data_IF_758860266728
#
_entry.id   IF_758860266728
#
_cell.length_a   1.000
_cell.length_b   1.000
_cell.length_c   1.000
_cell.angle_alpha   90.00
_cell.angle_beta   90.00
_cell.angle_gamma   90.00
#
_symmetry.space_group_name_H-M   'P 1'
#
loop_
_entity.id
_entity.type
_entity.pdbx_description
1 polymer ?
#
# COMPACT_ATOMS: atom_id res chain seq x y z
N UNK A 1 19.83 -6.54 23.83
CA UNK A 1 18.57 -7.38 23.12
C UNK A 1 17.84 -8.02 23.98
N UNK A 2 16.45 -7.92 24.38
CA UNK A 2 15.49 -8.60 25.33
C UNK A 2 15.37 -9.96 24.85
N UNK A 3 15.64 -10.82 25.90
CA UNK A 3 15.32 -11.96 25.62
C UNK A 3 14.20 -12.52 24.81
N UNK A 4 13.13 -11.86 24.97
CA UNK A 4 11.70 -12.20 24.13
C UNK A 4 11.64 -12.12 22.36
N UNK A 5 12.81 -10.55 22.21
CA UNK A 5 13.06 -10.74 21.23
C UNK A 5 13.70 -11.84 19.75
N UNK A 6 14.76 -12.26 20.77
CA UNK A 6 15.69 -13.85 20.69
C UNK A 6 14.44 -14.60 20.02
N UNK A 7 13.40 -14.94 21.37
CA UNK A 7 12.86 -15.91 20.93
C UNK A 7 11.83 -15.88 19.94
N UNK A 8 11.26 -14.33 19.45
CA UNK A 8 10.60 -14.42 18.46
C UNK A 8 10.97 -14.79 16.85
N UNK A 9 12.32 -14.51 16.93
CA UNK A 9 13.30 -14.62 15.63
C UNK A 9 13.22 -16.65 15.53
N UNK A 10 13.42 -17.02 17.26
CA UNK A 10 13.80 -18.36 16.41
C UNK A 10 12.56 -18.85 16.30
N UNK A 11 11.25 -18.42 16.85
CA UNK A 11 9.76 -19.11 16.24
C UNK A 11 9.29 -18.19 14.69
N UNK A 12 10.05 -17.38 14.45
CA UNK A 12 9.53 -17.34 12.82
C UNK A 12 10.40 -18.25 11.73
N UNK A 13 11.37 -18.80 12.21
CA UNK A 13 11.91 -19.71 11.38
C UNK A 13 11.23 -20.86 11.15
N UNK A 14 10.18 -21.13 12.33
CA UNK A 14 9.79 -22.67 12.09
C UNK A 14 8.44 -21.89 11.29
N UNK A 15 7.57 -21.33 10.86
CA UNK A 15 6.93 -20.29 10.52
C UNK A 15 6.03 -20.61 9.05
N UNK A 16 5.71 -21.75 8.28
CA UNK A 16 5.84 -22.31 6.89
C UNK A 16 5.24 -20.78 5.84
N UNK A 17 3.94 -19.89 7.01
CA UNK A 17 3.35 -18.85 6.46
C UNK A 17 4.38 -17.53 6.03
N UNK A 18 5.85 -17.14 7.17
CA UNK A 18 6.74 -16.33 7.18
C UNK A 18 7.78 -16.45 5.87
N UNK A 19 8.24 -15.76 4.90
CA UNK A 19 9.42 -15.94 4.31
C UNK A 19 10.07 -15.04 4.22
N UNK A 20 11.30 -15.02 4.80
CA UNK A 20 12.41 -13.98 5.34
C UNK A 20 13.73 -14.26 4.63
N UNK A 21 13.76 -14.23 3.26
CA UNK A 21 14.77 -14.05 2.38
C UNK A 21 16.09 -13.13 3.17
N UNK A 22 17.14 -13.72 2.98
CA UNK A 22 18.47 -12.65 3.17
C UNK A 22 18.94 -11.75 1.90
N UNK A 23 19.01 -10.55 2.24
CA UNK A 23 19.50 -9.53 1.29
C UNK A 23 20.05 -10.38 -0.30
N UNK A 24 21.39 -10.71 -0.15
CA UNK A 24 22.01 -11.47 -0.88
C UNK A 24 20.96 -12.15 -2.20
N UNK A 25 20.09 -12.88 -1.49
CA UNK A 25 19.20 -13.82 -2.50
C UNK A 25 18.60 -12.56 -3.74
N UNK A 26 17.87 -11.09 -3.41
CA UNK A 26 17.88 -10.36 -4.40
C UNK A 26 18.67 -9.32 -4.94
N UNK A 27 19.94 -8.93 -4.22
CA UNK A 27 20.82 -8.00 -4.57
C UNK A 27 21.75 -8.38 -5.15
N UNK A 28 22.51 -8.17 -5.93
CA UNK A 28 23.31 -8.74 -6.98
C UNK A 28 24.27 -7.14 -7.16
N UNK A 29 25.87 -7.44 -7.06
CA UNK A 29 26.72 -6.02 -7.35
C UNK A 29 26.88 -5.96 -5.88
N UNK A 30 28.00 -4.31 -5.70
CA UNK A 30 28.24 -3.75 -4.68
C UNK A 30 28.01 -2.67 -4.72
N UNK A 31 28.07 -1.48 -3.31
CA UNK A 31 27.65 0.00 -3.18
C UNK A 31 26.33 0.38 -3.82
N UNK A 32 27.03 1.17 -5.07
CA UNK A 32 26.13 2.30 -5.93
C UNK A 32 25.59 1.30 -7.20
N UNK A 33 26.16 0.13 -7.63
CA UNK A 33 25.91 -0.59 -8.87
C UNK A 33 24.94 -2.35 -8.43
N UNK A 34 24.40 -2.20 -7.57
CA UNK A 34 23.71 -3.77 -6.98
C UNK A 34 21.96 -3.49 -8.01
N UNK A 35 22.08 -4.25 -8.61
CA UNK A 35 20.70 -4.81 -9.21
C UNK A 35 19.98 -5.93 -8.35
N UNK A 36 18.98 -5.31 -8.09
CA UNK A 36 17.70 -6.07 -8.11
C UNK A 36 17.78 -7.52 -8.70
N UNK A 37 17.66 -8.46 -8.37
CA UNK A 37 17.39 -10.18 -8.67
C UNK A 37 16.27 -10.47 -8.34
N UNK A 38 15.38 -11.39 -9.04
CA UNK A 38 14.09 -11.81 -8.89
C UNK A 38 14.65 -12.66 -7.90
N UNK A 39 13.39 -13.27 -6.98
CA UNK A 39 13.14 -14.15 -6.03
C UNK A 39 12.31 -15.28 -6.60
N UNK A 40 12.95 -16.42 -6.20
CA UNK A 40 12.05 -17.54 -6.60
C UNK A 40 10.67 -17.42 -6.38
N UNK A 41 10.23 -17.32 -5.40
CA UNK A 41 8.63 -17.28 -5.19
C UNK A 41 8.29 -16.11 -6.12
N UNK A 42 8.48 -15.15 -7.04
CA UNK A 42 7.98 -14.33 -8.06
C UNK A 42 7.38 -15.43 -8.93
N UNK A 43 5.68 -14.60 -9.33
CA UNK A 43 5.10 -15.51 -9.96
C UNK A 43 4.76 -16.64 -9.51
N UNK A 44 5.16 -17.08 -8.17
CA UNK A 44 4.89 -18.46 -7.71
C UNK A 44 3.74 -18.31 -6.08
N UNK A 45 3.91 -17.15 -5.96
CA UNK A 45 3.20 -17.05 -4.58
C UNK A 45 1.89 -18.30 -4.39
N UNK A 46 0.77 -17.72 -5.44
CA UNK A 46 0.07 -19.25 -5.31
C UNK A 46 0.30 -20.84 -5.23
N UNK A 47 1.37 -21.37 -5.62
CA UNK A 47 1.70 -22.61 -5.95
C UNK A 47 2.64 -22.62 -4.55
N UNK A 48 3.06 -21.51 -3.52
CA UNK A 48 4.36 -22.52 -2.97
C UNK A 48 3.83 -21.29 -1.49
N UNK A 49 3.05 -20.53 -1.44
CA UNK A 49 2.97 -19.99 0.09
C UNK A 49 1.46 -20.03 0.46
N UNK A 50 0.91 -20.69 -0.48
CA UNK A 50 -1.20 -20.90 -0.13
C UNK A 50 -2.14 -22.12 -0.44
N UNK A 51 -3.04 -22.19 0.27
CA UNK A 51 -3.76 -23.45 -0.14
C UNK A 51 -4.15 -23.96 -1.55
N UNK A 52 -4.62 -22.55 -1.65
CA UNK A 52 -5.33 -22.38 -3.84
C UNK A 52 -4.93 -21.65 -3.37
N UNK A 53 -5.42 -21.28 -5.30
CA UNK A 53 -4.82 -19.77 -6.12
C UNK A 53 -5.89 -19.29 -5.86
N UNK A 54 -5.45 -17.33 -5.31
CA UNK A 54 -6.73 -16.86 -5.29
C UNK A 54 -6.10 -15.40 -5.89
N UNK A 55 -6.80 -14.52 -6.12
CA UNK A 55 -6.16 -13.09 -6.45
C UNK A 55 -5.22 -12.80 -5.01
N UNK A 56 -4.24 -12.35 -5.16
CA UNK A 56 -3.60 -11.99 -4.14
C UNK A 56 -3.54 -10.12 -3.96
N UNK A 57 -3.62 -9.66 -2.47
CA UNK A 57 -3.63 -8.42 -1.60
C UNK A 57 -2.79 -8.73 -1.07
N UNK A 58 -2.06 -7.50 -1.36
CA UNK A 58 -0.48 -7.02 -0.35
C UNK A 58 -1.22 -5.86 0.92
N UNK A 59 -0.93 -5.85 1.77
CA UNK A 59 -0.64 -4.79 2.78
C UNK A 59 0.71 -4.60 3.06
N UNK A 60 0.89 -3.38 2.73
CA UNK A 60 2.71 -2.99 2.76
C UNK A 60 2.95 -2.36 4.12
N UNK A 61 3.98 -2.53 4.82
CA UNK A 61 4.28 -1.60 6.22
C UNK A 61 3.39 -2.32 7.02
N UNK A 62 2.29 -3.41 7.00
CA UNK A 62 1.74 -4.46 7.86
C UNK A 62 1.62 -4.21 9.33
N UNK A 63 3.26 -4.16 10.11
CA UNK A 63 3.56 -4.25 11.23
C UNK A 63 3.11 -5.86 11.89
N UNK A 64 2.19 -6.05 12.33
CA UNK A 64 1.72 -7.06 12.87
C UNK A 64 0.81 -7.88 12.44
N UNK A 65 0.43 -7.48 11.02
CA UNK A 65 -0.42 -8.12 10.12
C UNK A 65 -1.62 -8.30 10.58
N UNK A 66 -2.68 -7.33 11.72
CA UNK A 66 -3.79 -7.39 12.02
C UNK A 66 -4.70 -7.43 11.17
N UNK A 67 -4.53 -6.01 10.20
CA UNK A 67 -4.90 -5.80 9.48
C UNK A 67 -5.21 -7.00 7.96
N UNK A 68 -4.13 -7.80 7.60
CA UNK A 68 -4.27 -8.86 6.75
C UNK A 68 -4.79 -10.00 6.98
N UNK A 69 -4.04 -10.55 8.85
CA UNK A 69 -5.28 -11.25 9.00
C UNK A 69 -6.62 -11.55 9.02
N UNK A 70 -6.94 -10.06 9.50
CA UNK A 70 -9.13 -9.83 9.55
C UNK A 70 -9.75 -9.60 8.19
N UNK A 71 -8.84 -9.16 7.38
CA UNK A 71 -9.44 -9.63 6.07
C UNK A 71 -9.53 -10.73 5.15
N UNK A 72 -8.18 -11.79 5.42
CA UNK A 72 -7.86 -12.89 4.97
C UNK A 72 -9.37 -13.96 5.99
N UNK A 73 -10.05 -13.91 6.93
CA UNK A 73 -10.80 -14.12 7.64
C UNK A 73 -12.04 -13.66 6.90
N UNK A 74 -12.61 -12.67 6.42
CA UNK A 74 -14.04 -11.78 5.56
C UNK A 74 -13.64 -12.57 4.65
N UNK A 75 -12.72 -12.96 3.96
CA UNK A 75 -12.86 -12.99 2.55
C UNK A 75 -11.74 -13.84 2.26
N UNK A 76 -11.82 -15.01 2.14
CA UNK A 76 -11.55 -16.50 2.00
C UNK A 76 -11.23 -16.50 0.78
N UNK A 77 -12.01 -16.01 -0.09
CA UNK A 77 -11.47 -16.29 -1.57
C UNK A 77 -10.35 -15.05 -2.25
N UNK A 78 -10.03 -14.82 -1.93
CA UNK A 78 -8.71 -13.97 -1.36
C UNK A 78 -7.14 -14.20 -1.07
N UNK A 79 -6.48 -13.88 -1.42
CA UNK A 79 -4.61 -14.44 -0.56
C UNK A 79 -4.07 -13.23 -0.02
N UNK A 80 -3.56 -13.19 0.71
CA UNK A 80 -3.30 -12.27 1.81
C UNK A 80 -1.59 -12.31 2.11
N UNK A 81 -0.94 -10.90 1.77
CA UNK A 81 0.55 -10.95 2.19
C UNK A 81 0.89 -10.15 2.70
N UNK A 82 0.83 -10.02 3.91
CA UNK A 82 1.62 -8.83 5.07
C UNK A 82 2.98 -9.05 4.51
N UNK A 83 3.63 -7.22 4.26
CA UNK A 83 4.71 -7.02 4.02
C UNK A 83 5.83 -5.92 5.14
N UNK A 84 6.49 -6.71 6.00
CA UNK A 84 7.45 -5.72 6.86
C UNK A 84 8.80 -5.68 6.94
N UNK A 85 9.64 -4.71 7.08
CA UNK A 85 11.22 -4.97 7.58
C UNK A 85 10.81 -5.77 8.71
N UNK A 86 10.75 -5.66 9.87
CA UNK A 86 10.26 -5.88 11.21
C UNK A 86 10.23 -7.41 11.69
N UNK A 87 10.92 -8.29 11.66
CA UNK A 87 10.43 -9.35 11.80
C UNK A 87 10.06 -9.67 13.11
N UNK A 88 10.55 -8.74 13.94
CA UNK A 88 9.95 -9.44 15.57
C UNK A 88 8.00 -8.53 15.65
N UNK A 89 7.83 -7.88 14.45
CA UNK A 89 6.24 -7.32 14.41
C UNK A 89 5.61 -8.75 13.65
N UNK A 90 5.98 -8.88 12.53
CA UNK A 90 5.43 -9.91 11.74
C UNK A 90 5.24 -11.14 12.82
N UNK A 91 6.19 -11.69 13.58
CA UNK A 91 5.90 -12.32 14.10
C UNK A 91 4.48 -12.78 14.92
N UNK A 92 3.89 -11.81 15.14
CA UNK A 92 2.61 -12.06 16.20
C UNK A 92 1.42 -12.47 14.56
N UNK A 93 1.55 -12.01 13.38
CA UNK A 93 0.75 -12.26 12.50
C UNK A 93 0.83 -13.50 11.78
N UNK A 94 2.38 -13.88 11.66
CA UNK A 94 2.66 -15.38 11.73
C UNK A 94 2.04 -16.51 12.30
N UNK A 95 2.12 -15.92 13.76
CA UNK A 95 2.18 -17.16 14.54
C UNK A 95 0.32 -17.39 14.59
N UNK A 96 0.23 -15.74 14.52
CA UNK A 96 -1.92 -15.76 14.25
C UNK A 96 -2.14 -16.96 13.43
N UNK A 97 -1.80 -16.96 12.31
CA UNK A 97 -2.23 -17.72 11.01
C UNK A 97 -2.02 -18.88 11.03
N UNK A 98 -0.14 -19.40 11.59
CA UNK A 98 -0.06 -20.94 12.29
C UNK A 98 -0.99 -21.49 13.04
N UNK A 99 -1.09 -21.12 14.12
CA UNK A 99 -1.99 -21.39 15.47
C UNK A 99 -3.57 -20.84 14.65
N UNK A 100 -4.32 -20.81 13.74
CA UNK A 100 -5.50 -20.87 13.31
C UNK A 100 -5.40 -21.72 11.70
N UNK A 101 -4.53 -22.15 11.40
CA UNK A 101 -4.10 -23.14 10.00
C UNK A 101 -4.99 -22.36 8.98
N UNK A 102 -4.39 -21.01 8.84
CA UNK A 102 -4.76 -19.86 7.79
C UNK A 102 -3.75 -20.37 6.41
N UNK A 103 -4.66 -20.66 5.23
CA UNK A 103 -3.87 -21.13 4.37
C UNK A 103 -3.98 -20.26 2.91
N UNK A 104 -4.71 -19.58 3.35
CA UNK A 104 -4.56 -17.71 2.55
C UNK A 104 -4.01 -16.80 3.16
N UNK A 105 -2.80 -17.02 4.31
CA UNK A 105 -2.29 -15.57 4.45
C UNK A 105 -0.59 -15.89 4.37
N UNK A 106 0.03 -14.88 4.17
CA UNK A 106 1.70 -15.19 4.21
C UNK A 106 2.11 -14.02 4.45
N UNK A 107 3.31 -14.23 5.21
CA UNK A 107 4.56 -12.51 5.84
C UNK A 107 5.27 -12.72 4.84
N UNK A 108 5.82 -11.69 4.11
CA UNK A 108 7.17 -11.49 3.39
C UNK A 108 7.66 -10.44 4.55
N UNK A 109 9.27 -10.81 5.08
CA UNK A 109 9.91 -9.80 5.43
C UNK A 109 11.08 -9.31 4.49
N UNK A 110 10.71 -7.80 4.04
CA UNK A 110 11.78 -7.43 3.10
C UNK A 110 11.84 -6.08 3.27
N UNK A 111 12.71 -5.22 2.51
CA UNK A 111 12.49 -3.68 2.89
C UNK A 111 11.26 -3.63 1.12
N UNK A 112 10.40 -2.69 1.46
CA UNK A 112 9.31 -2.56 0.64
C UNK A 112 10.05 -2.23 -0.78
N UNK A 113 11.28 -1.20 -0.77
CA UNK A 113 12.31 -1.00 -1.99
C UNK A 113 12.68 -2.04 -2.92
N UNK A 114 12.72 -3.14 -2.15
CA UNK A 114 12.73 -4.71 -2.91
C UNK A 114 11.29 -5.24 -3.48
N UNK A 115 10.36 -4.35 -3.33
CA UNK A 115 9.15 -5.43 -3.53
C UNK A 115 9.38 -5.83 -5.23
N UNK A 116 9.82 -5.59 -6.35
CA UNK A 116 10.00 -5.85 -7.65
C UNK A 116 10.56 -7.28 -7.58
N UNK A 117 11.05 -7.85 -6.34
CA UNK A 117 11.87 -8.89 -6.82
C UNK A 117 11.21 -9.56 -5.96
N UNK A 118 10.24 -9.56 -5.97
CA UNK A 118 8.95 -10.47 -5.66
C UNK A 118 7.79 -10.97 -6.12
N UNK A 119 7.28 -9.75 -7.08
CA UNK A 119 6.18 -10.11 -7.63
C UNK A 119 6.54 -9.97 -9.06
N UNK A 120 5.85 -11.02 -9.54
CA UNK A 120 5.29 -10.71 -11.28
C UNK A 120 4.49 -9.79 -11.87
N UNK A 121 4.82 -9.32 -13.11
CA UNK A 121 3.93 -8.33 -13.90
C UNK A 121 1.99 -8.77 -13.44
N UNK A 122 1.09 -8.32 -12.99
CA UNK A 122 -0.22 -9.07 -12.85
C UNK A 122 -0.28 -9.70 -12.04
N UNK A 123 0.75 -9.96 -10.51
CA UNK A 123 0.34 -11.38 -9.75
C UNK A 123 -0.61 -10.46 -8.64
N UNK A 124 -0.53 -9.18 -8.63
CA UNK A 124 -1.62 -8.41 -7.28
C UNK A 124 -2.55 -8.16 -7.56
N UNK A 125 -3.50 -8.28 -7.29
CA UNK A 125 -5.00 -7.46 -7.71
C UNK A 125 -5.13 -6.31 -6.76
N UNK A 126 -5.03 -5.98 -5.29
CA UNK A 126 -5.25 -4.66 -4.41
C UNK A 126 -3.21 -4.73 -3.77
N UNK A 127 -2.90 -3.28 -3.12
CA UNK A 127 -2.50 -2.96 -2.48
C UNK A 127 -2.69 -2.35 -0.96
N UNK A 128 -2.60 -2.74 0.10
CA UNK A 128 -3.17 -1.41 1.03
C UNK A 128 -2.22 -1.44 1.84
N UNK A 129 -2.17 0.12 2.22
CA UNK A 129 -1.53 1.30 2.77
C UNK A 129 -1.98 1.67 3.99
N UNK A 130 -1.93 0.65 5.13
CA UNK A 130 -2.30 1.18 6.70
C UNK A 130 -1.51 1.87 7.69
N UNK A 131 -1.88 2.71 7.98
CA UNK A 131 -1.06 3.40 9.24
C UNK A 131 0.14 3.49 8.67
N UNK A 132 0.93 3.97 7.63
CA UNK A 132 2.77 4.24 6.76
C UNK A 132 2.77 5.79 7.88
N UNK A 133 3.86 5.66 7.82
CA UNK A 133 4.68 6.55 8.40
C UNK A 133 4.66 7.21 7.18
N UNK A 134 3.96 8.73 7.44
CA UNK A 134 3.90 9.92 6.42
C UNK A 134 5.31 10.75 5.63
N UNK A 135 6.07 10.30 6.23
CA UNK A 135 7.53 10.88 6.18
C UNK A 135 7.20 12.18 5.46
N UNK A 136 7.35 13.07 6.78
CA UNK A 136 6.79 14.30 6.42
C UNK A 136 7.97 15.40 5.75
N UNK A 137 9.19 15.49 5.83
CA UNK A 137 10.11 15.77 5.19
C UNK A 137 11.03 15.20 3.80
N UNK A 138 10.41 13.46 3.42
CA UNK A 138 11.21 12.98 2.60
C UNK A 138 10.34 12.31 1.83
N UNK A 139 9.79 13.04 0.45
CA UNK A 139 9.18 12.73 0.13
C UNK A 139 8.78 11.19 -0.85
N UNK A 140 10.34 10.50 -1.49
CA UNK A 140 10.40 9.09 -2.37
C UNK A 140 10.42 8.19 -0.65
N UNK A 141 10.02 8.93 0.08
CA UNK A 141 10.34 7.80 1.26
C UNK A 141 8.56 7.17 1.62
N UNK A 142 7.71 7.85 0.91
CA UNK A 142 6.03 8.25 1.07
C UNK A 142 6.01 6.71 0.54
N UNK A 143 4.93 5.70 0.96
CA UNK A 143 4.82 4.51 -0.19
C UNK A 143 3.71 5.14 -1.09
N UNK A 144 3.31 6.24 -1.13
CA UNK A 144 2.16 6.59 -2.07
C UNK A 144 2.98 7.55 -2.74
N UNK A 145 4.55 8.01 -3.00
CA UNK A 145 5.12 8.79 -3.62
C UNK A 145 5.20 8.24 -5.16
N UNK A 146 5.49 8.98 -6.32
CA UNK A 146 5.30 8.36 -7.70
C UNK A 146 6.21 7.59 -7.84
N UNK A 147 7.68 7.55 -6.94
CA UNK A 147 8.58 6.67 -7.26
C UNK A 147 8.02 5.11 -7.18
N UNK A 148 7.20 4.87 -5.43
CA UNK A 148 6.61 3.98 -5.56
C UNK A 148 5.78 3.05 -6.19
N UNK A 149 4.57 4.31 -6.81
CA UNK A 149 3.73 3.92 -7.99
C UNK A 149 3.96 3.28 -8.42
N UNK A 150 5.26 3.84 -9.06
CA UNK A 150 5.83 3.26 -10.33
C UNK A 150 5.94 1.63 -10.28
N UNK A 151 6.92 1.68 -9.33
CA UNK A 151 7.02 0.13 -8.25
C UNK A 151 6.06 -0.80 -9.24
N UNK A 152 4.52 0.16 -7.68
CA UNK A 152 3.73 -1.12 -7.83
C UNK A 152 3.10 -1.30 -9.69
N UNK A 153 3.05 -0.27 -9.97
CA UNK A 153 2.54 -0.73 -11.47
C UNK A 153 3.15 -1.74 -12.36
N UNK A 154 4.52 -2.44 -11.89
CA UNK A 154 5.47 -3.15 -12.38
C UNK A 154 4.46 -4.75 -12.24
N UNK A 155 3.99 -4.72 -10.80
CA UNK A 155 3.27 -6.20 -11.23
C UNK A 155 1.84 -6.15 -10.02
N UNK A 156 1.16 -4.85 -10.22
CA UNK A 156 -0.39 -5.08 -10.34
C UNK A 156 -1.08 -5.25 -11.47
N UNK A 157 -2.01 -6.52 -11.04
CA UNK A 157 -2.66 -6.21 -11.88
C UNK A 157 -3.51 -5.26 -13.04
N UNK A 158 -3.90 -5.83 -14.17
CA UNK A 158 -4.79 -4.61 -15.11
C UNK A 158 -6.20 -4.44 -14.17
N UNK A 159 -6.29 -2.72 -13.87
CA UNK A 159 -7.51 -2.27 -12.82
C UNK A 159 -7.01 -2.05 -11.48
N UNK A 160 -5.92 -2.62 -11.43
CA UNK A 160 -5.98 -3.26 -9.73
C UNK A 160 -5.89 -1.12 -8.94
N UNK A 161 -6.22 -1.93 -7.43
CA UNK A 161 -6.59 -0.88 -6.30
C UNK A 161 -5.30 -0.72 -5.18
N UNK A 162 -4.88 0.59 -5.38
CA UNK A 162 -4.32 1.41 -3.95
C UNK A 162 -5.74 1.68 -2.83
N UNK A 163 -5.45 1.15 -1.92
CA UNK A 163 -5.93 1.78 -0.51
C UNK A 163 -5.02 2.40 0.61
N UNK A 164 -5.21 3.63 1.05
CA UNK A 164 -4.73 4.73 1.50
C UNK A 164 -5.74 4.57 3.31
N UNK A 165 -5.57 4.01 4.04
CA UNK A 165 -6.34 4.26 5.70
C UNK A 165 -5.05 5.02 6.34
N UNK A 166 -5.06 6.26 6.92
CA UNK A 166 -4.53 6.67 7.62
C UNK A 166 -4.73 7.84 8.74
N UNK A 167 -4.37 8.24 9.72
CA UNK A 167 -4.12 9.31 10.77
C UNK A 167 -3.55 9.99 10.30
N UNK A 168 -2.95 10.51 9.40
CA UNK A 168 -2.14 11.70 9.14
C UNK A 168 -3.26 12.06 8.07
N UNK A 169 -3.54 13.35 8.45
CA UNK A 169 -4.18 14.33 7.70
C UNK A 169 -3.18 14.70 5.89
N UNK A 170 -2.11 14.82 6.36
CA UNK A 170 -0.87 15.26 5.50
C UNK A 170 -0.82 14.44 4.33
N UNK A 171 -0.76 12.72 4.84
CA UNK A 171 -0.39 11.87 4.01
C UNK A 171 -1.48 11.52 2.79
N UNK A 172 -2.70 12.13 3.67
CA UNK A 172 -4.02 11.76 2.96
C UNK A 172 -4.26 12.95 1.66
N UNK A 173 -3.77 13.93 2.00
CA UNK A 173 -4.08 15.15 1.05
C UNK A 173 -2.97 14.85 -0.04
N UNK A 174 -1.37 14.81 0.63
CA UNK A 174 -0.72 14.31 -0.45
C UNK A 174 -0.94 13.36 -1.50
N UNK A 175 -1.25 12.23 -1.23
CA UNK A 175 -1.78 11.14 -1.58
C UNK A 175 -3.37 11.76 -2.96
N UNK A 176 -3.96 12.30 -2.95
CA UNK A 176 -5.17 13.16 -3.47
C UNK A 176 -4.77 14.16 -4.39
N UNK A 177 -3.85 14.82 -3.64
CA UNK A 177 -2.60 15.48 -5.02
C UNK A 177 -2.05 14.66 -5.99
N UNK A 178 -0.99 13.63 -5.29
CA UNK A 178 -0.93 12.61 -6.36
C UNK A 178 -1.87 12.16 -7.60
N UNK A 179 -2.59 11.71 -7.28
CA UNK A 179 -4.23 11.62 -8.08
C UNK A 179 -4.98 11.74 -8.21
N UNK A 180 -4.49 13.40 -8.19
CA UNK A 180 -5.05 14.84 -9.29
C UNK A 180 -4.01 15.04 -10.12
N UNK A 181 -3.15 15.14 -9.84
CA UNK A 181 -1.79 15.55 -10.91
C UNK A 181 -1.20 14.65 -11.91
N UNK A 182 -1.60 13.28 -11.69
CA UNK A 182 -1.50 11.86 -12.59
C UNK A 182 -3.16 11.19 -13.45
N UNK A 183 -4.46 12.48 -12.71
CA UNK A 183 -5.58 12.03 -13.49
C UNK A 183 -6.08 10.62 -13.03
N UNK A 184 -5.08 10.00 -11.87
CA UNK A 184 -5.98 8.21 -11.23
C UNK A 184 -7.28 8.65 -11.09
N UNK A 185 -8.52 7.35 -11.36
CA UNK A 185 -9.36 7.41 -10.90
C UNK A 185 -9.45 7.17 -9.65
N UNK A 186 -10.04 8.11 -9.20
CA UNK A 186 -10.36 7.77 -7.46
C UNK A 186 -11.74 7.59 -7.35
N UNK A 187 -11.68 5.91 -6.45
CA UNK A 187 -13.20 4.90 -6.23
C UNK A 187 -13.49 5.96 -5.21
N UNK A 188 -13.15 5.94 -3.76
CA UNK A 188 -13.24 6.76 -2.34
C UNK A 188 -12.44 7.51 -2.31
N UNK A 189 -13.48 8.58 -1.15
CA UNK A 189 -12.28 9.51 -0.12
C UNK A 189 -13.21 9.68 0.84
N UNK A 190 -12.46 9.97 1.65
CA UNK A 190 -13.25 10.81 2.66
C UNK A 190 -11.95 10.93 3.50
N UNK A 191 -12.46 12.58 4.16
CA UNK A 191 -11.57 13.14 5.43
C UNK A 191 -11.99 12.55 6.86
N UNK A 192 -12.95 11.78 6.97
CA UNK A 192 -13.29 10.89 8.03
C UNK A 192 -14.23 9.91 8.09
N UNK A 193 -13.70 8.92 7.93
CA UNK A 193 -14.30 7.74 7.81
C UNK A 193 -14.96 6.91 9.02
N UNK A 194 -15.18 7.67 10.29
CA UNK A 194 -16.08 7.84 11.15
C UNK A 194 -17.30 8.61 11.57
N UNK A 195 -17.05 9.90 10.84
CA UNK A 195 -18.47 10.76 10.86
C UNK A 195 -19.32 10.03 10.61
N UNK A 196 -20.47 10.82 11.66
CA UNK A 196 -21.69 10.36 11.18
C UNK A 196 -22.13 10.89 10.05
N UNK A 197 -22.87 10.09 8.99
CA UNK A 197 -23.82 10.25 8.46
C UNK A 197 -24.51 10.52 8.46
N UNK A 198 -25.65 11.97 8.55
CA UNK A 198 -26.88 11.74 8.90
C UNK A 198 -27.51 10.91 7.80
N UNK A 199 -28.47 9.82 8.28
CA UNK A 199 -29.15 8.82 7.40
C UNK A 199 -30.24 9.62 6.31
N UNK A 200 -29.96 9.53 5.66
CA UNK A 200 -30.37 10.06 4.03
C UNK A 200 -29.85 10.96 3.46
N UNK A 201 -28.62 11.45 3.23
CA UNK A 201 -27.55 12.20 2.60
C UNK A 201 -26.82 11.88 1.84
N UNK A 202 -27.52 11.16 0.69
CA UNK A 202 -26.55 10.94 -0.77
C UNK A 202 -26.47 12.44 -1.26
N UNK A 203 -25.25 12.84 -1.46
CA UNK A 203 -24.98 14.20 -1.79
C UNK A 203 -25.13 15.14 -0.49
N UNK A 204 -23.87 15.85 0.27
CA UNK A 204 -23.58 16.71 1.17
C UNK A 204 -22.36 17.17 0.64
N UNK A 205 -21.99 18.51 0.56
CA UNK A 205 -21.02 19.13 0.63
C UNK A 205 -20.33 19.41 1.86
N UNK A 206 -19.16 18.56 2.34
CA UNK A 206 -18.71 18.71 3.65
C UNK A 206 -18.04 20.11 3.72
N UNK A 207 -18.79 20.82 4.32
CA UNK A 207 -18.02 22.37 4.82
C UNK A 207 -17.75 22.20 5.69
N UNK A 208 -16.21 21.68 6.27
CA UNK A 208 -15.57 22.46 7.74
C UNK A 208 -15.78 24.09 7.93
N UNK A 209 -16.34 23.89 9.15
CA UNK A 209 -15.92 25.17 9.38
C UNK A 209 -14.40 25.93 9.81
N UNK A 210 -14.16 26.85 9.07
CA UNK A 210 -12.87 28.01 9.61
C UNK A 210 -11.86 27.69 7.94
N UNK A 211 -11.65 28.62 7.71
CA UNK A 211 -10.54 28.66 6.38
C UNK A 211 -9.81 28.01 5.46
N UNK A 212 -10.96 27.85 4.34
CA UNK A 212 -10.17 26.87 3.32
C UNK A 212 -8.79 27.93 2.38
N UNK A 213 -7.82 27.25 1.85
CA UNK A 213 -7.22 28.25 1.34
C UNK A 213 -7.93 28.34 -0.13
N UNK A 214 -8.36 29.39 -0.67
CA UNK A 214 -9.12 29.01 -2.09
C UNK A 214 -8.78 28.52 -3.25
N UNK A 215 -9.32 27.17 -3.20
CA UNK A 215 -9.09 26.01 -4.21
C UNK A 215 -9.10 24.78 -3.94
N UNK A 216 -9.19 24.23 -2.96
CA UNK A 216 -9.13 22.80 -2.58
C UNK A 216 -10.26 22.13 -2.02
N UNK A 217 -11.50 22.72 -2.98
CA UNK A 217 -12.59 21.31 -2.28
C UNK A 217 -12.08 20.07 -2.67
N UNK A 218 -11.28 19.09 -2.10
CA UNK A 218 -11.37 17.45 -2.32
C UNK A 218 -12.46 16.88 -2.62
N UNK A 219 -12.23 16.04 -3.43
CA UNK A 219 -13.75 15.47 -3.97
C UNK A 219 -14.54 15.48 -2.97
N UNK A 220 -15.95 15.58 -2.56
CA UNK A 220 -16.88 14.93 -1.11
C UNK A 220 -17.44 13.65 -1.68
N UNK A 221 -16.91 12.91 -1.17
CA UNK A 221 -17.70 11.17 -0.64
C UNK A 221 -18.01 10.98 -2.78
N UNK A 222 -17.00 10.17 -3.00
CA UNK A 222 -17.20 9.57 -4.72
C UNK A 222 -16.57 8.18 -4.06
N UNK A 223 -18.04 7.63 -4.08
CA UNK A 223 -17.90 6.16 -4.48
C UNK A 223 -18.35 5.32 -3.06
N UNK A 224 -18.52 4.01 -2.81
CA UNK A 224 -19.54 3.21 -1.51
C UNK A 224 -18.04 2.89 -1.14
N UNK A 225 -17.92 3.30 0.56
CA UNK A 225 -16.56 2.44 0.96
C UNK A 225 -17.37 1.09 1.37
N UNK A 226 -16.12 0.50 1.32
CA UNK A 226 -16.52 -1.16 1.34
C UNK A 226 -16.89 -1.35 3.19
N UNK A 227 -17.44 -2.07 3.70
CA UNK A 227 -17.54 -1.90 5.22
C UNK A 227 -16.43 -2.70 5.65
N UNK A 228 -15.63 -3.33 5.68
CA UNK A 228 -14.30 -3.66 6.39
C UNK A 228 -13.30 -2.58 6.52
N UNK A 229 -13.37 -1.29 5.63
CA UNK A 229 -12.58 -0.74 5.64
C UNK A 229 -12.93 -0.08 7.10
N UNK A 230 -14.54 0.33 7.93
CA UNK A 230 -14.73 0.22 9.09
C UNK A 230 -14.72 -0.54 10.36
N UNK A 231 -14.55 -1.64 10.03
CA UNK A 231 -15.03 -2.58 10.66
C UNK A 231 -13.71 -3.44 11.32
N UNK A 232 -12.75 -3.49 10.32
CA UNK A 232 -11.42 -3.86 10.24
C UNK A 232 -10.59 -2.69 11.19
N UNK A 233 -10.30 -2.86 12.57
CA UNK A 233 -9.22 -2.06 12.95
C UNK A 233 -7.92 -2.68 13.86
N UNK A 234 -6.96 -1.63 13.35
CA UNK A 234 -5.68 -2.36 13.91
C UNK A 234 -5.91 -1.63 15.14
N UNK A 235 -4.54 -1.91 16.14
CA UNK A 235 -4.17 -1.43 17.03
C UNK A 235 -3.87 0.19 17.36
N UNK A 236 -3.12 0.20 16.29
CA UNK A 236 -2.48 1.98 15.99
C UNK A 236 -4.18 2.71 16.14
N UNK A 237 -4.85 2.18 14.96
CA UNK A 237 -6.25 3.15 14.76
C UNK A 237 -6.89 2.90 16.17
N UNK A 238 -7.34 2.20 17.07
CA UNK A 238 -7.77 1.89 17.90
C UNK A 238 -6.96 3.53 19.15
N UNK A 239 -6.09 3.42 18.74
CA UNK A 239 -5.25 3.93 20.09
C UNK A 239 -5.65 5.64 19.25
N UNK A 240 -4.95 5.83 17.99
CA UNK A 240 -4.79 6.89 17.58
C UNK A 240 -6.86 7.46 17.55
N UNK A 241 -7.52 7.24 17.34
CA UNK A 241 -9.21 7.19 17.18
C UNK A 241 -9.55 7.51 19.00
N UNK A 242 -9.02 7.06 19.86
CA UNK A 242 -9.09 7.47 21.41
C UNK A 242 -8.49 8.44 21.44
N UNK A 243 -7.56 8.90 20.73
CA UNK A 243 -6.54 10.32 20.89
C UNK A 243 -7.55 11.48 20.25
N UNK A 244 -8.59 11.21 19.23
CA UNK A 244 -9.22 12.22 18.48
C UNK A 244 -8.73 12.70 17.60
N UNK A 245 -8.08 11.73 16.98
CA UNK A 245 -7.82 11.93 15.66
C UNK A 245 -8.59 10.96 14.70
N UNK A 246 -8.80 11.78 13.65
CA UNK A 246 -9.58 11.27 12.15
C UNK A 246 -8.90 10.81 11.47
N UNK A 247 -9.74 9.48 11.40
CA UNK A 247 -9.21 8.69 10.11
C UNK A 247 -9.51 9.03 9.01
N UNK A 248 -8.65 8.87 8.29
CA UNK A 248 -8.97 9.06 6.56
C UNK A 248 -8.82 8.28 5.84
N UNK A 249 -9.65 8.37 4.50
CA UNK A 249 -9.29 6.64 3.86
C UNK A 249 -9.33 7.30 2.15
N UNK A 250 -8.35 6.10 0.93
CA UNK A 250 -8.68 7.29 0.22
C UNK A 250 -8.36 5.70 -0.86
N UNK A 251 -9.15 5.15 -1.80
CA UNK A 251 -8.97 4.30 -2.80
C UNK A 251 -8.99 4.97 -3.52
N UNK A 252 -7.93 4.62 -4.73
CA UNK A 252 -8.13 4.84 -6.75
C UNK A 252 -7.25 3.75 -6.88
N UNK A 253 -7.85 3.46 -8.50
CA UNK A 253 -6.90 2.76 -9.25
C UNK A 253 -5.67 3.10 -9.94
N UNK A 254 -4.75 2.06 -9.84
CA UNK A 254 -3.27 2.33 -10.69
C UNK A 254 -3.35 1.55 -11.87
N UNK A 255 -3.09 2.45 -12.53
CA UNK A 255 -3.16 1.53 -14.39
C UNK A 255 -1.63 0.77 -14.47
N UNK A 256 -2.20 -0.04 -15.08
CA UNK A 256 -0.25 -0.65 -15.08
C UNK A 256 0.26 -0.04 -16.13
N UNK A 257 1.78 -0.55 -16.00
CA UNK A 257 2.89 0.43 -16.54
C UNK A 257 2.31 0.24 -18.22
N UNK A 258 2.67 1.26 -19.15
CA UNK A 258 3.03 1.00 -20.63
C UNK A 258 3.40 -0.13 -20.75
N UNK A 259 3.03 -0.98 -21.91
CA UNK A 259 3.34 -2.06 -22.17
C UNK A 259 4.96 -1.74 -23.10
N UNK A 260 5.42 -0.21 -23.45
CA UNK A 260 6.45 -0.28 -24.02
C UNK A 260 7.92 -0.12 -23.24
N UNK A 261 7.60 -0.25 -22.03
CA UNK A 261 8.79 -0.02 -20.76
C UNK A 261 9.31 -0.99 -20.88
N UNK A 262 8.62 -2.49 -20.66
CA UNK A 262 9.63 -3.59 -20.82
C UNK A 262 10.26 -3.80 -22.26
N UNK A 263 9.86 -3.52 -23.24
CA UNK A 263 10.31 -3.80 -24.86
C UNK A 263 11.78 -2.99 -25.51
N UNK A 264 11.79 -1.87 -25.01
CA UNK A 264 12.86 -1.00 -24.72
C UNK A 264 14.13 -1.33 -24.36
N UNK A 265 14.54 -2.50 -23.78
CA UNK A 265 15.52 -3.41 -23.55
C UNK A 265 15.98 -4.19 -24.28
N UNK A 266 15.43 -4.61 -25.67
CA UNK A 266 15.61 -5.29 -26.29
C UNK A 266 15.12 -5.03 -27.50
N UNK A 267 15.80 -3.48 -28.57
CA UNK A 267 15.12 -3.57 -30.07
C UNK A 267 16.18 -2.81 -30.55
N UNK A 268 16.78 -3.67 -31.10
CA UNK A 268 17.63 -3.01 -32.77
C UNK A 268 17.08 -3.51 -33.60
N UNK A 269 15.80 -3.25 -33.72
CA UNK A 269 14.73 -3.05 -35.37
C UNK A 269 13.82 -1.93 -35.76
N UNK A 270 14.04 -1.83 -36.68
CA UNK A 270 13.62 -0.75 -37.17
C UNK A 270 12.22 -1.08 -37.63
N UNK A 271 10.70 0.24 -36.92
CA UNK A 271 9.32 -0.24 -37.67
C UNK A 271 9.30 0.70 -39.43
N UNK A 272 8.56 -0.36 -40.11
CA UNK A 272 8.13 0.32 -40.87
C UNK A 272 7.09 1.64 -41.13
N UNK A 273 7.16 2.57 -41.96
CA UNK A 273 5.95 3.29 -41.94
C UNK A 273 4.92 3.70 -43.07
N UNK A 274 4.15 2.24 -42.40
CA UNK A 274 2.72 2.80 -43.11
C UNK A 274 1.73 1.56 -42.52
N UNK A 275 0.50 2.12 -41.56
CA UNK A 275 -0.55 2.03 -41.17
C UNK A 275 -1.38 3.63 -40.79
N UNK A 276 -2.63 3.88 -41.49
CA UNK A 276 -3.22 4.59 -41.48
C UNK A 276 -3.66 4.66 -39.30
N UNK A 277 -4.01 5.89 -39.06
CA UNK A 277 -4.66 6.72 -37.79
C UNK A 277 -6.02 6.19 -37.85
N UNK A 278 -6.31 5.50 -36.83
CA UNK A 278 -7.91 5.31 -35.94
C UNK A 278 -7.19 5.21 -34.50
N UNK A 279 -7.38 6.41 -33.70
CA UNK A 279 -7.15 5.87 -32.18
C UNK A 279 -8.17 6.48 -31.69
N UNK A 280 -9.05 5.49 -31.58
CA UNK A 280 -10.11 5.12 -30.13
C UNK A 280 -8.94 5.27 -28.74
N UNK A 281 -8.75 6.69 -28.47
CA UNK A 281 -7.84 6.07 -27.25
C UNK A 281 -8.05 5.49 -26.37
N UNK A 282 -7.24 4.05 -25.71
CA UNK A 282 -7.37 3.16 -24.76
C UNK A 282 -7.06 4.31 -23.72
N UNK A 283 -7.69 4.10 -22.55
CA UNK A 283 -7.73 4.75 -21.33
C UNK A 283 -6.38 4.44 -20.41
N UNK A 284 -5.67 3.60 -21.02
CA UNK A 284 -4.62 3.04 -19.85
C UNK A 284 -3.18 3.03 -20.39
N UNK A 285 -2.73 4.73 -21.05
CA UNK A 285 -1.58 5.07 -20.87
C UNK A 285 -1.15 5.93 -20.49
N UNK A 286 -1.40 5.98 -18.80
CA UNK A 286 -0.64 7.23 -18.19
C UNK A 286 1.27 6.70 -18.33
N UNK A 287 1.44 7.94 -18.86
CA UNK A 287 3.00 8.11 -18.95
C UNK A 287 3.55 8.25 -17.53
N UNK A 288 4.84 8.32 -16.98
CA UNK A 288 5.19 8.38 -15.83
C UNK A 288 4.68 9.26 -14.93
N UNK A 289 4.88 8.64 -13.25
CA UNK A 289 3.72 9.56 -12.66
C UNK A 289 4.63 10.58 -12.00
N UNK A 290 3.90 11.99 -11.80
CA UNK A 290 4.81 13.04 -11.20
C UNK A 290 3.98 13.44 -9.77
N UNK A 291 5.15 13.95 -9.24
CA UNK A 291 4.99 14.70 -7.95
C UNK A 291 3.94 15.98 -8.15
N UNK A 292 2.96 15.97 -7.40
CA UNK A 292 2.28 17.12 -7.44
C UNK A 292 2.55 18.36 -7.00
N UNK A 293 3.07 19.21 -8.02
CA UNK A 293 3.38 20.43 -7.85
C UNK A 293 2.23 21.62 -7.30
N UNK A 294 1.13 21.32 -7.12
CA UNK A 294 0.51 22.41 -6.14
C UNK A 294 0.00 22.01 -4.10
N UNK A 295 0.95 20.81 -4.23
CA UNK A 295 1.09 20.35 -2.67
C UNK A 295 1.98 21.58 -1.57
N UNK A 296 0.91 22.31 -0.81
CA UNK A 296 1.78 23.00 -0.22
C UNK A 296 2.08 22.20 1.00
N UNK A 297 3.28 21.60 1.18
CA UNK A 297 3.68 20.45 2.05
C UNK A 297 4.09 21.30 3.78
N UNK A 298 4.41 22.76 3.47
CA UNK A 298 4.81 23.29 4.95
C UNK A 298 3.32 23.81 5.46
N UNK A 299 2.04 23.99 4.65
CA UNK A 299 0.89 24.31 5.24
C UNK A 299 0.78 22.62 5.87
N UNK A 300 0.43 21.92 4.81
CA UNK A 300 0.06 20.43 5.25
C UNK A 300 0.40 19.62 7.00
N UNK A 301 2.28 19.87 6.95
CA UNK A 301 3.14 19.82 7.67
C UNK A 301 2.64 20.65 9.35
N UNK A 302 2.29 21.78 8.87
CA UNK A 302 1.41 23.22 9.99
C UNK A 302 0.26 21.86 10.79
N UNK A 303 -0.81 21.55 9.55
CA UNK A 303 -1.76 21.45 10.03
C UNK A 303 -1.58 19.76 10.53
N UNK A 304 -0.63 19.02 10.35
CA UNK A 304 -0.20 17.78 10.81
C UNK A 304 0.15 17.83 12.80
N UNK A 305 0.83 18.80 12.46
CA UNK A 305 0.75 19.17 14.38
C UNK A 305 2.42 18.06 14.82
N UNK A 306 2.68 18.42 15.75
CA UNK A 306 3.65 17.18 16.36
C UNK A 306 3.52 16.46 16.61
N UNK A 307 3.71 15.04 15.69
CA UNK A 307 3.61 13.76 15.92
C UNK A 307 4.57 13.19 17.16
N UNK A 308 3.83 13.10 18.05
CA UNK A 308 3.79 12.53 19.17
C UNK A 308 4.25 11.05 19.25
N UNK A 309 5.47 10.63 19.21
CA UNK A 309 6.36 9.49 18.99
C UNK A 309 6.16 8.51 20.31
N UNK A 310 4.75 7.97 19.96
CA UNK A 310 4.41 6.93 20.91
C UNK A 310 5.54 5.78 20.77
N UNK A 311 6.56 5.70 21.76
CA UNK A 311 7.43 5.08 22.16
C UNK A 311 6.50 4.08 22.43
N UNK A 312 6.20 2.77 22.17
CA UNK A 312 5.48 1.67 22.53
C UNK A 312 6.07 1.02 23.59
N UNK A 313 5.35 0.87 25.18
CA UNK A 313 5.79 0.15 25.92
C UNK A 313 5.93 -1.45 25.31
N UNK A 314 7.26 -2.21 25.58
CA UNK A 314 7.01 -3.30 25.22
C UNK A 314 5.95 -3.71 26.47
N UNK A 315 4.95 -3.95 25.86
CA UNK A 315 4.24 -4.61 26.81
C UNK A 315 4.25 -6.09 26.47
N UNK A 316 4.92 -7.13 27.29
CA UNK A 316 5.09 -8.31 27.69
C UNK A 316 3.57 -8.81 28.11
N UNK A 317 3.33 -9.66 27.47
CA UNK A 317 2.13 -10.67 27.55
C UNK A 317 2.56 -11.33 26.90
#
# INVERSE_FOLDING_TARGET
MGHGKLKKFAENETFKCLLQPAADEVLAGRGKDFLLKDHPVKGNWNSQMFDAPRPIVLELGCGRGEYCINLARRHPDFNYIGVDIKGARLWKGAKEATVNHMGNVAFLRTRIEFIEAYFAPGEVSEIWLTFSDPQLNHENSRLSCPMFLERYRKFLAPGGMIHLKTDSRFLYEYTLAVCKENNLEILAATADLYASTPEGSVSGKLTLPGTEPSGFAGPAHTGEIRPEVREVKTYYETMFSRQGYKITYLCFRLPSAPADAAAMADASVMPDASAPADASVMPDQIGHLRSPASFDADYWRSVEGPRHSVSLPDFEM
#
